data_IF_582329325240
#
_entry.id   IF_582329325240
#
_cell.length_a   1.000
_cell.length_b   1.000
_cell.length_c   1.000
_cell.angle_alpha   90.00
_cell.angle_beta   90.00
_cell.angle_gamma   90.00
#
_symmetry.space_group_name_H-M   'P 1'
#
loop_
_entity.id
_entity.type
_entity.pdbx_description
1 polymer ?
#
# COMPACT_ATOMS: atom_id res chain seq x y z
N UNK A 1 7.91 -29.44 13.76
CA UNK A 1 8.56 -28.20 13.43
C UNK A 1 7.40 -27.46 12.24
N UNK A 2 8.04 -25.89 12.34
CA UNK A 2 7.08 -25.14 11.48
C UNK A 2 7.99 -24.25 10.63
N UNK A 3 6.96 -23.86 9.96
CA UNK A 3 7.58 -23.29 8.85
C UNK A 3 8.12 -21.52 9.59
N UNK A 4 9.00 -21.17 8.82
CA UNK A 4 9.37 -19.84 9.72
C UNK A 4 9.00 -18.79 8.94
N UNK A 5 8.56 -18.05 9.81
CA UNK A 5 7.18 -16.85 9.41
C UNK A 5 7.31 -16.29 8.21
N UNK A 6 8.82 -15.50 8.62
CA UNK A 6 9.74 -14.94 7.31
C UNK A 6 9.52 -15.85 5.60
N UNK A 7 10.01 -17.25 5.89
CA UNK A 7 9.74 -17.74 4.74
C UNK A 7 7.98 -17.73 4.48
N UNK A 8 7.42 -17.88 5.63
CA UNK A 8 5.58 -18.39 4.58
C UNK A 8 5.37 -16.70 4.15
N UNK A 9 5.65 -15.45 4.54
CA UNK A 9 5.30 -14.39 3.88
C UNK A 9 6.54 -14.40 2.97
N UNK A 10 7.74 -14.64 2.51
CA UNK A 10 7.93 -14.43 1.41
C UNK A 10 7.61 -15.13 0.26
N UNK A 11 6.86 -16.41 0.41
CA UNK A 11 5.94 -17.68 -0.14
C UNK A 11 4.81 -17.05 -0.72
N UNK A 12 4.48 -16.07 0.24
CA UNK A 12 2.98 -15.27 0.07
C UNK A 12 3.47 -14.24 -0.96
N UNK A 13 4.23 -13.51 -0.57
CA UNK A 13 5.06 -12.35 -1.47
C UNK A 13 5.40 -12.62 -3.02
N UNK A 14 5.58 -14.14 -3.00
CA UNK A 14 6.37 -14.41 -4.58
C UNK A 14 5.10 -14.73 -5.10
N UNK A 15 3.85 -15.62 -4.62
CA UNK A 15 2.62 -16.11 -5.29
C UNK A 15 1.60 -15.11 -5.10
N UNK A 16 1.73 -13.50 -4.77
CA UNK A 16 0.63 -12.78 -5.07
C UNK A 16 1.38 -11.95 -6.14
N UNK A 17 3.12 -12.11 -6.21
CA UNK A 17 3.65 -11.18 -7.49
C UNK A 17 3.51 -12.56 -8.45
N UNK A 18 3.72 -13.03 -8.51
CA UNK A 18 2.99 -14.61 -9.77
C UNK A 18 1.60 -13.95 -10.01
N UNK A 19 0.73 -14.06 -9.28
CA UNK A 19 -1.00 -13.47 -9.71
C UNK A 19 -1.03 -12.48 -10.34
N UNK A 20 -0.09 -11.38 -9.80
CA UNK A 20 -0.53 -10.28 -10.43
C UNK A 20 0.39 -9.98 -11.93
N UNK A 21 1.31 -10.49 -11.83
CA UNK A 21 2.15 -10.33 -13.63
C UNK A 21 0.66 -11.52 -14.02
N UNK A 22 0.64 -12.30 -14.28
CA UNK A 22 -0.35 -13.12 -14.97
C UNK A 22 -1.53 -12.08 -15.63
N UNK A 23 -1.92 -11.71 -14.18
CA UNK A 23 -3.30 -10.28 -14.42
C UNK A 23 -2.88 -8.85 -15.22
N UNK A 24 -1.63 -8.55 -14.59
CA UNK A 24 -1.20 -7.19 -15.19
C UNK A 24 0.18 -7.16 -15.79
N UNK A 25 0.48 -7.74 -17.07
CA UNK A 25 1.35 -8.32 -17.75
C UNK A 25 2.67 -7.24 -17.75
N UNK A 26 1.91 -5.67 -17.93
CA UNK A 26 3.25 -4.76 -17.78
C UNK A 26 3.79 -4.57 -16.40
N UNK A 27 3.46 -5.24 -15.47
CA UNK A 27 3.80 -5.42 -13.84
C UNK A 27 5.17 -6.36 -14.20
N UNK A 28 5.07 -7.16 -15.22
CA UNK A 28 6.42 -8.42 -15.56
C UNK A 28 7.47 -7.27 -15.79
N UNK A 29 7.15 -6.74 -17.12
CA UNK A 29 8.37 -5.51 -17.71
C UNK A 29 9.07 -4.55 -16.04
N UNK A 30 7.37 -3.94 -15.40
CA UNK A 30 8.67 -3.31 -14.51
C UNK A 30 9.68 -3.90 -13.26
N UNK A 31 8.80 -5.08 -12.98
CA UNK A 31 9.81 -6.52 -11.97
C UNK A 31 10.93 -6.25 -13.08
N UNK A 32 11.03 -6.55 -13.98
CA UNK A 32 12.41 -6.97 -15.14
C UNK A 32 13.36 -5.64 -14.75
N UNK A 33 12.34 -4.78 -15.30
CA UNK A 33 13.32 -2.89 -14.92
C UNK A 33 13.85 -2.51 -14.01
N UNK A 34 13.02 -2.86 -12.74
CA UNK A 34 13.68 -2.71 -11.73
C UNK A 34 14.79 -3.52 -11.45
N UNK A 35 14.88 -4.87 -11.83
CA UNK A 35 16.19 -5.75 -11.27
C UNK A 35 16.90 -5.38 -12.18
N UNK A 36 17.35 -4.83 -12.96
CA UNK A 36 17.96 -4.22 -14.04
C UNK A 36 18.99 -3.02 -13.49
N UNK A 37 17.77 -2.08 -13.28
CA UNK A 37 18.24 -0.61 -12.39
C UNK A 37 18.94 -0.75 -11.00
N UNK A 38 18.43 -1.82 -10.31
CA UNK A 38 18.88 -1.93 -8.95
C UNK A 38 20.08 -2.83 -9.03
N UNK A 39 20.89 -3.86 -10.22
CA UNK A 39 21.81 -4.41 -10.88
C UNK A 39 22.59 -3.54 -11.32
N UNK A 40 22.66 -2.69 -11.56
CA UNK A 40 23.61 -1.67 -12.13
C UNK A 40 23.73 -0.62 -11.08
N UNK A 41 23.46 -0.37 -10.33
CA UNK A 41 23.50 0.64 -9.40
C UNK A 41 24.64 0.78 -8.29
N UNK A 42 25.73 1.60 -8.34
CA UNK A 42 27.10 1.12 -7.39
C UNK A 42 26.78 1.11 -6.05
N UNK A 43 25.64 2.05 -5.11
CA UNK A 43 26.31 1.88 -3.90
C UNK A 43 24.83 1.58 -3.32
N UNK A 44 24.44 0.05 -3.50
CA UNK A 44 23.32 -1.34 -3.62
C UNK A 44 23.02 -1.67 -2.07
N UNK A 45 24.38 -1.22 -0.99
CA UNK A 45 24.12 -1.95 0.23
C UNK A 45 23.89 -1.14 1.48
N UNK A 46 24.15 0.23 1.81
CA UNK A 46 23.65 1.14 2.54
C UNK A 46 22.00 0.87 3.03
N UNK A 47 21.27 0.90 2.32
CA UNK A 47 19.85 0.80 2.38
C UNK A 47 19.14 -0.84 2.10
N UNK A 48 19.81 -1.94 2.82
CA UNK A 48 19.59 -2.85 2.46
C UNK A 48 20.58 -4.15 1.39
N UNK A 49 20.40 -5.48 1.68
CA UNK A 49 21.60 -6.57 0.72
C UNK A 49 20.37 -6.68 -0.16
N UNK A 50 21.29 -7.06 -1.94
CA UNK A 50 20.59 -6.63 -2.95
C UNK A 50 19.71 -8.42 -2.84
N UNK A 51 19.70 -9.19 -2.62
CA UNK A 51 18.64 -10.33 -2.48
C UNK A 51 17.35 -9.43 -1.36
N UNK A 52 17.06 -8.61 -0.40
CA UNK A 52 16.24 -7.87 0.13
C UNK A 52 15.53 -7.05 -0.43
N UNK A 53 16.65 -5.82 -1.35
CA UNK A 53 16.51 -4.84 -2.36
C UNK A 53 15.05 -5.76 -3.77
N UNK A 54 15.79 -6.89 -4.22
CA UNK A 54 14.83 -8.10 -5.15
C UNK A 54 13.94 -8.15 -4.72
N UNK A 55 13.57 -8.77 -3.32
CA UNK A 55 12.20 -9.57 -2.46
C UNK A 55 11.18 -8.35 -2.47
N UNK A 56 12.14 -7.28 -1.91
CA UNK A 56 11.22 -6.21 -1.42
C UNK A 56 9.93 -5.18 -2.08
N UNK A 57 8.78 -5.52 -1.67
CA UNK A 57 7.29 -5.23 -2.34
C UNK A 57 6.28 -4.42 -1.77
N UNK A 58 5.53 -3.83 -1.77
CA UNK A 58 4.27 -3.91 -0.92
C UNK A 58 2.97 -4.21 -1.83
N UNK A 59 2.26 -4.62 -1.64
CA UNK A 59 0.93 -4.40 -1.94
C UNK A 59 -0.23 -3.38 -1.82
N UNK A 60 -1.25 -3.30 -2.41
CA UNK A 60 -2.17 -2.06 -1.74
C UNK A 60 -4.17 -3.19 -2.10
N UNK A 61 -4.65 -3.01 -1.27
CA UNK A 61 -6.14 -3.68 -1.15
C UNK A 61 -7.06 -2.89 -0.66
N UNK A 62 -7.94 -2.89 -1.01
CA UNK A 62 -9.04 -2.31 -0.53
C UNK A 62 -10.44 -2.97 0.51
N UNK A 63 -11.18 -2.40 1.40
CA UNK A 63 -12.43 -3.50 1.97
C UNK A 63 -13.35 -2.32 2.32
N UNK A 64 -14.44 -2.94 2.52
CA UNK A 64 -15.77 -2.03 2.78
C UNK A 64 -16.15 -1.89 3.98
N UNK A 65 -15.77 -2.61 4.85
CA UNK A 65 -15.91 -3.01 6.58
C UNK A 65 -15.18 -2.92 7.48
N UNK A 66 -14.87 -3.03 9.01
CA UNK A 66 -14.44 -2.81 10.03
C UNK A 66 -14.38 -4.62 10.17
N UNK A 67 -15.28 -5.21 9.62
CA UNK A 67 -15.48 -6.91 9.43
C UNK A 67 -14.32 -7.15 8.70
N UNK A 68 -14.46 -7.02 7.38
CA UNK A 68 -13.20 -7.43 6.76
C UNK A 68 -12.02 -7.41 6.73
N UNK A 69 -11.45 -5.82 7.32
CA UNK A 69 -10.49 -5.37 7.54
C UNK A 69 -10.01 -6.03 9.17
N UNK A 70 -10.51 -6.64 9.84
CA UNK A 70 -10.49 -7.51 11.25
C UNK A 70 -9.87 -8.85 10.61
N UNK A 71 -10.48 -9.55 9.89
CA UNK A 71 -10.00 -10.38 8.55
C UNK A 71 -8.90 -10.18 8.21
N UNK A 72 -8.43 -9.07 7.18
CA UNK A 72 -7.21 -8.99 6.86
C UNK A 72 -6.09 -9.19 7.95
N UNK A 73 -6.48 -8.03 9.09
CA UNK A 73 -5.70 -8.13 10.48
C UNK A 73 -5.24 -9.51 10.54
N UNK A 74 -6.56 -10.40 10.52
CA UNK A 74 -6.06 -11.86 11.29
C UNK A 74 -5.32 -12.32 9.79
N UNK A 75 -5.68 -12.54 8.94
CA UNK A 75 -4.84 -13.41 7.83
C UNK A 75 -3.24 -12.83 7.39
N UNK A 76 -3.21 -11.10 8.14
CA UNK A 76 -1.56 -10.91 7.45
C UNK A 76 -0.83 -11.51 9.55
N UNK A 77 -1.71 -11.72 10.24
CA UNK A 77 -0.93 -12.03 11.11
C UNK A 77 -0.28 -13.20 11.15
N UNK A 78 -0.53 -13.77 10.42
CA UNK A 78 -0.24 -15.48 10.16
C UNK A 78 1.14 -15.81 9.40
N UNK A 79 1.10 -13.91 8.55
CA UNK A 79 2.51 -14.04 7.78
C UNK A 79 3.14 -13.11 8.46
N UNK A 80 3.32 -12.88 10.12
CA UNK A 80 3.74 -11.89 10.88
C UNK A 80 4.04 -10.46 10.36
N UNK A 81 2.93 -9.70 10.09
CA UNK A 81 2.29 -8.78 9.35
C UNK A 81 1.32 -8.08 10.47
N UNK A 82 1.69 -7.20 11.72
CA UNK A 82 0.76 -6.54 11.94
C UNK A 82 0.39 -4.83 11.69
N UNK A 83 -1.07 -4.45 11.70
CA UNK A 83 -0.72 -3.20 11.96
C UNK A 83 -0.11 -1.62 11.97
N UNK A 84 0.40 -0.89 11.13
CA UNK A 84 1.33 0.06 11.95
C UNK A 84 0.44 1.21 10.91
N UNK A 85 0.40 2.71 12.09
CA UNK A 85 0.14 3.59 11.42
C UNK A 85 -1.58 3.61 11.16
N UNK A 86 -2.24 5.26 10.90
CA UNK A 86 -3.43 5.18 10.89
C UNK A 86 -3.28 6.26 9.57
N UNK A 87 -3.99 6.19 8.64
CA UNK A 87 -3.75 7.12 7.66
C UNK A 87 -5.29 7.54 6.94
N UNK A 88 -5.24 8.86 7.30
CA UNK A 88 -6.99 9.41 7.07
C UNK A 88 -7.14 10.27 5.73
N UNK A 89 -6.88 9.73 4.76
CA UNK A 89 -7.55 9.98 3.28
C UNK A 89 -8.42 10.84 3.18
N UNK A 90 -9.43 11.15 4.14
CA UNK A 90 -10.65 12.01 3.74
C UNK A 90 -10.37 13.29 4.14
N UNK A 91 -8.56 13.64 4.77
CA UNK A 91 -8.41 14.67 5.03
C UNK A 91 -7.10 15.38 4.19
N UNK A 92 -7.21 14.45 3.20
CA UNK A 92 -6.37 14.98 1.84
C UNK A 92 -6.95 16.22 0.69
N UNK A 93 -5.99 16.87 0.85
CA UNK A 93 -6.25 17.72 -0.24
C UNK A 93 -6.95 17.13 -1.33
N UNK A 94 -7.33 16.61 -1.52
CA UNK A 94 -8.16 15.88 -2.63
C UNK A 94 -8.61 14.66 -1.78
N UNK A 95 -9.67 14.76 -0.95
CA UNK A 95 -10.18 13.75 -0.25
C UNK A 95 -10.68 12.72 -0.88
N UNK A 96 -10.36 11.60 -0.55
CA UNK A 96 -10.36 9.90 -0.34
C UNK A 96 -11.56 9.55 0.57
N UNK A 97 -12.90 8.64 0.70
CA UNK A 97 -13.56 8.39 1.32
C UNK A 97 -12.96 6.97 1.89
N UNK A 98 -11.55 6.36 2.86
CA UNK A 98 -10.44 5.62 3.03
C UNK A 98 -10.13 6.11 4.20
N UNK A 99 -10.31 5.06 5.53
CA UNK A 99 -9.09 5.08 6.19
C UNK A 99 -7.99 4.07 6.17
N UNK A 100 -6.74 4.00 6.60
CA UNK A 100 -6.25 3.38 6.37
C UNK A 100 -5.10 2.53 7.49
N UNK A 101 -4.22 1.57 6.99
CA UNK A 101 -3.03 1.10 7.72
C UNK A 101 -2.28 0.15 7.03
N UNK A 102 -0.86 0.26 7.74
CA UNK A 102 -0.01 -0.89 6.55
C UNK A 102 0.05 -2.22 7.70
N UNK A 103 0.09 -3.04 7.00
CA UNK A 103 0.27 -4.45 7.57
C UNK A 103 1.64 -4.85 6.97
N UNK A 104 2.12 -5.30 8.32
CA UNK A 104 4.03 -5.40 8.18
C UNK A 104 4.59 -6.19 8.93
N UNK A 105 5.77 -6.34 8.66
CA UNK A 105 6.98 -6.79 10.23
C UNK A 105 7.34 -5.80 10.83
N UNK A 106 7.07 -6.52 12.12
CA UNK A 106 7.85 -4.82 13.21
C UNK A 106 8.83 -5.14 13.96
N UNK A 107 9.65 -6.24 13.67
CA UNK A 107 10.91 -6.83 14.09
C UNK A 107 12.03 -6.73 13.10
N UNK A 108 12.97 -6.37 13.15
CA UNK A 108 14.15 -6.18 12.22
C UNK A 108 14.90 -6.83 11.39
N UNK A 109 14.96 -8.11 12.36
CA UNK A 109 15.27 -9.29 11.46
C UNK A 109 14.36 -10.15 10.77
N UNK A 110 13.03 -9.42 11.08
CA UNK A 110 11.52 -10.15 10.07
C UNK A 110 11.81 -8.97 9.22
N UNK A 111 12.20 -7.83 9.03
CA UNK A 111 12.22 -7.26 8.26
C UNK A 111 13.29 -7.11 6.89
N UNK A 112 14.97 -7.94 7.70
CA UNK A 112 15.96 -7.73 7.34
C UNK A 112 15.60 -9.03 6.58
N UNK A 113 14.67 -10.01 6.95
CA UNK A 113 14.31 -11.42 5.96
C UNK A 113 13.41 -11.43 4.82
N UNK A 114 12.38 -10.70 4.93
CA UNK A 114 11.44 -9.87 4.03
C UNK A 114 10.31 -8.81 4.63
N UNK A 115 10.88 -8.18 3.84
CA UNK A 115 10.14 -6.91 3.73
C UNK A 115 8.73 -6.22 3.56
N UNK A 116 7.79 -7.44 3.03
CA UNK A 116 6.72 -7.59 2.70
C UNK A 116 5.44 -6.43 3.14
N UNK A 117 4.79 -5.35 2.63
CA UNK A 117 4.17 -4.85 3.61
C UNK A 117 2.89 -4.69 2.78
N UNK A 118 1.56 -4.91 2.81
CA UNK A 118 0.19 -4.21 2.56
C UNK A 118 -0.40 -3.19 2.58
N UNK A 119 -0.60 -1.95 2.49
CA UNK A 119 -1.59 -0.84 2.20
C UNK A 119 -2.82 -1.50 2.55
N UNK A 120 -3.63 -1.45 3.42
CA UNK A 120 -5.05 -1.37 3.49
C UNK A 120 -6.31 -0.48 3.89
N UNK A 121 -6.99 -0.18 2.80
CA UNK A 121 -7.51 0.96 3.10
C UNK A 121 -9.16 0.36 3.01
N UNK A 122 -9.76 0.80 4.11
CA UNK A 122 -11.00 0.70 4.60
C UNK A 122 -12.22 1.69 4.18
N UNK A 123 -13.05 1.47 3.63
CA UNK A 123 -14.20 2.77 3.35
C UNK A 123 -14.77 3.43 3.87
N UNK A 124 -14.97 4.38 4.75
CA UNK A 124 -15.54 5.38 5.70
C UNK A 124 -16.80 5.52 5.65
N UNK A 125 -17.56 4.40 5.50
CA UNK A 125 -19.16 4.62 4.89
C UNK A 125 -20.27 5.93 5.91
N UNK A 126 -19.56 5.91 7.54
CA UNK A 126 -20.12 6.82 8.70
C UNK A 126 -19.87 8.48 8.31
N UNK A 127 -18.62 8.66 7.17
CA UNK A 127 -18.51 10.02 6.77
C UNK A 127 -19.53 10.72 5.95
N UNK A 128 -20.54 11.12 6.81
CA UNK A 128 -21.22 11.95 5.26
C UNK A 128 -21.69 12.65 4.42
N UNK A 129 -19.53 13.55 4.15
CA UNK A 129 -19.26 14.46 3.26
C UNK A 129 -19.46 13.61 1.88
N UNK A 130 -19.48 12.10 2.32
CA UNK A 130 -19.44 11.14 0.65
C UNK A 130 -20.41 10.32 0.46
N UNK A 131 -21.23 9.94 2.03
CA UNK A 131 -22.52 8.82 1.94
C UNK A 131 -23.60 9.55 2.58
N UNK A 132 -24.53 9.90 1.48
CA UNK A 132 -25.52 10.28 2.42
C UNK A 132 -26.56 9.15 2.98
N UNK A 133 -27.41 9.49 4.13
CA UNK A 133 -27.86 8.09 4.62
C UNK A 133 -28.56 7.06 4.03
N UNK A 134 -29.40 7.06 3.01
CA UNK A 134 -29.76 6.25 2.23
C UNK A 134 -28.44 5.59 1.85
N UNK A 135 -27.62 6.12 0.74
CA UNK A 135 -26.79 5.29 0.39
C UNK A 135 -25.90 4.86 1.10
N UNK A 136 -24.97 5.11 2.27
CA UNK A 136 -24.77 4.58 3.42
C UNK A 136 -25.59 3.03 3.55
N UNK A 137 -26.67 3.63 4.16
CA UNK A 137 -27.64 1.91 4.09
C UNK A 137 -27.42 0.74 2.74
N UNK A 138 -27.78 1.11 1.89
CA UNK A 138 -27.62 0.61 0.49
C UNK A 138 -26.35 0.39 0.76
N UNK A 139 -24.66 0.73 0.54
CA UNK A 139 -23.41 0.36 0.72
C UNK A 139 -23.24 -0.53 1.56
N UNK A 140 -23.93 -0.60 2.91
CA UNK A 140 -23.93 -1.57 4.10
C UNK A 140 -24.35 -2.74 3.69
N UNK A 141 -25.61 -2.49 2.90
CA UNK A 141 -26.66 -3.60 2.66
C UNK A 141 -25.77 -4.54 1.66
N UNK A 142 -25.05 -4.05 0.49
CA UNK A 142 -24.69 -4.18 -0.12
C UNK A 142 -22.87 -5.48 0.19
N UNK A 143 -22.54 -4.29 1.23
CA UNK A 143 -20.97 -5.38 1.98
C UNK A 143 -21.37 -6.35 2.72
N UNK A 144 -22.42 -6.10 3.54
CA UNK A 144 -23.08 -7.33 4.61
C UNK A 144 -23.63 -8.74 3.98
N UNK A 145 -23.65 -8.34 2.71
CA UNK A 145 -23.94 -9.75 2.35
C UNK A 145 -23.06 -10.67 1.41
N UNK A 146 -21.47 -9.45 0.97
CA UNK A 146 -20.40 -10.69 0.42
C UNK A 146 -19.72 -11.15 1.46
N UNK A 147 -18.77 -11.99 1.03
CA UNK A 147 -18.00 -12.80 1.60
C UNK A 147 -16.50 -12.70 1.12
N UNK A 148 -15.76 -11.69 1.64
CA UNK A 148 -14.59 -11.78 0.78
C UNK A 148 -13.28 -12.83 1.58
N UNK A 149 -13.39 -13.22 2.75
CA UNK A 149 -12.12 -14.02 3.03
C UNK A 149 -13.05 -14.94 4.11
N UNK A 150 -12.77 -16.64 3.31
CA UNK A 150 -13.11 -17.60 3.78
C UNK A 150 -13.36 -17.80 5.39
N UNK A 151 -14.09 -18.19 6.45
CA UNK A 151 -14.31 -18.28 7.40
C UNK A 151 -13.13 -19.52 8.01
N UNK A 152 -13.02 -20.40 7.19
CA UNK A 152 -12.22 -21.68 7.66
C UNK A 152 -10.65 -20.71 7.20
N UNK A 153 -10.33 -20.31 6.28
CA UNK A 153 -8.96 -19.43 6.05
C UNK A 153 -8.74 -18.64 7.08
N UNK A 154 -9.51 -17.92 7.78
CA UNK A 154 -8.98 -16.79 8.63
C UNK A 154 -8.58 -17.73 10.25
N UNK A 155 -9.84 -18.55 10.34
CA UNK A 155 -10.16 -19.70 11.76
C UNK A 155 -8.36 -20.65 11.60
N UNK A 156 -8.03 -20.46 10.15
CA UNK A 156 -6.36 -21.10 10.16
C UNK A 156 -5.32 -20.15 10.79
N UNK A 157 -5.62 -18.75 9.97
CA UNK A 157 -4.69 -17.85 10.25
C UNK A 157 -3.90 -17.63 11.33
N UNK A 158 -5.68 -17.30 12.39
CA UNK A 158 -5.45 -17.22 14.04
C UNK A 158 -4.62 -18.22 14.60
N UNK A 159 -4.88 -19.32 14.06
CA UNK A 159 -3.73 -20.54 14.38
C UNK A 159 -2.13 -20.43 14.09
N UNK A 160 -2.26 -19.99 13.10
CA UNK A 160 -0.98 -19.90 12.39
C UNK A 160 0.05 -18.87 13.22
N UNK A 161 -0.35 -17.71 13.39
CA UNK A 161 -0.23 -16.96 14.24
C UNK A 161 0.04 -16.96 15.78
N UNK A 162 -0.20 -18.11 16.32
CA UNK A 162 0.08 -18.42 17.98
C UNK A 162 1.10 -19.61 17.82
N UNK A 163 0.67 -20.60 16.80
CA UNK A 163 1.33 -21.68 16.77
C UNK A 163 2.70 -21.87 16.18
N UNK A 164 2.46 -21.55 14.68
CA UNK A 164 3.28 -21.21 13.45
C UNK A 164 2.69 -22.03 12.52
N UNK A 165 2.97 -22.37 11.43
CA UNK A 165 2.68 -22.87 10.23
C UNK A 165 3.06 -24.34 10.04
N UNK A 166 2.67 -25.24 9.84
CA UNK A 166 2.70 -26.61 9.76
C UNK A 166 3.96 -27.19 8.45
N UNK A 167 4.41 -27.67 8.26
CA UNK A 167 5.35 -27.72 7.06
C UNK A 167 3.78 -27.85 6.27
N UNK A 168 3.18 -28.92 6.01
CA UNK A 168 2.34 -30.04 5.25
C UNK A 168 1.14 -28.87 4.68
N UNK A 169 0.58 -28.07 5.74
CA UNK A 169 -0.16 -26.63 5.57
C UNK A 169 0.39 -25.38 4.49
N UNK A 170 1.68 -25.23 4.67
CA UNK A 170 1.89 -23.71 3.82
C UNK A 170 1.71 -23.70 3.01
N UNK A 171 1.67 -24.52 1.85
CA UNK A 171 1.51 -24.76 0.35
C UNK A 171 0.07 -24.15 0.06
N UNK A 172 -0.76 -24.93 0.68
CA UNK A 172 -2.22 -24.68 0.48
C UNK A 172 -2.84 -23.57 1.03
N UNK A 173 -2.50 -23.02 2.85
CA UNK A 173 -2.76 -21.54 3.12
C UNK A 173 -1.80 -20.19 2.59
N UNK A 174 -1.08 -20.76 1.50
CA UNK A 174 -0.59 -19.49 0.75
C UNK A 174 -0.86 -19.54 -0.19
N UNK A 175 -1.79 -20.65 -1.04
CA UNK A 175 -2.14 -20.64 -2.09
C UNK A 175 -4.02 -20.09 -1.98
N UNK A 176 -4.82 -20.05 -0.85
CA UNK A 176 -5.60 -19.72 -0.32
C UNK A 176 -5.91 -18.52 -0.25
N UNK A 177 -4.86 -17.99 0.27
CA UNK A 177 -4.57 -16.73 1.51
C UNK A 177 -4.49 -15.67 -0.35
N UNK A 178 -3.61 -16.31 -1.13
CA UNK A 178 -3.42 -15.31 -2.56
C UNK A 178 -4.70 -15.41 -3.22
N UNK A 179 -5.42 -16.56 -2.86
CA UNK A 179 -6.75 -16.09 -4.22
C UNK A 179 -8.01 -15.24 -3.83
N UNK A 180 -7.64 -14.73 -2.76
CA UNK A 180 -8.63 -13.97 -2.07
C UNK A 180 -8.50 -12.52 -2.62
N UNK A 181 -7.44 -12.11 -3.07
CA UNK A 181 -7.23 -11.27 -3.91
C UNK A 181 -6.86 -11.43 -5.57
N UNK A 182 -7.43 -12.26 -5.73
CA UNK A 182 -7.70 -12.23 -7.21
C UNK A 182 -8.64 -11.48 -8.05
N UNK A 183 -8.15 -11.08 -9.09
CA UNK A 183 -9.39 -10.72 -9.65
C UNK A 183 -10.64 -11.49 -10.03
N UNK A 184 -11.68 -10.75 -9.93
CA UNK A 184 -12.90 -11.64 -10.24
C UNK A 184 -13.34 -11.13 -11.73
N UNK A 185 -13.82 -11.99 -12.31
CA UNK A 185 -14.34 -11.96 -13.56
C UNK A 185 -16.00 -12.01 -13.82
N UNK A 186 -16.55 -11.63 -12.52
CA UNK A 186 -18.02 -11.71 -12.34
C UNK A 186 -18.35 -10.21 -12.95
N UNK A 187 -19.47 -10.00 -13.17
CA UNK A 187 -20.18 -9.12 -13.92
C UNK A 187 -20.58 -8.31 -12.95
N UNK A 188 -19.99 -7.07 -13.11
CA UNK A 188 -20.14 -5.70 -12.30
C UNK A 188 -21.56 -5.19 -12.82
N UNK A 189 -22.04 -5.06 -11.28
CA UNK A 189 -23.71 -3.98 -12.11
C UNK A 189 -23.06 -2.65 -12.37
N UNK A 190 -23.29 -2.55 -13.44
CA UNK A 190 -23.41 -0.63 -14.20
C UNK A 190 -23.88 0.25 -13.37
N UNK A 191 -24.94 0.22 -13.20
CA UNK A 191 -26.20 1.49 -12.67
C UNK A 191 -25.07 2.32 -11.39
N UNK A 192 -24.94 0.48 -10.35
CA UNK A 192 -24.48 0.51 -9.02
C UNK A 192 -23.53 0.97 -9.01
N UNK A 193 -22.30 0.65 -9.76
CA UNK A 193 -21.05 1.14 -10.39
C UNK A 193 -20.83 2.46 -10.53
N UNK A 194 -21.49 2.95 -11.41
CA UNK A 194 -21.67 4.15 -11.83
C UNK A 194 -22.01 5.23 -10.84
N UNK A 195 -23.44 4.79 -10.26
CA UNK A 195 -24.06 5.55 -8.74
C UNK A 195 -22.65 5.78 -8.19
N UNK A 196 -21.72 5.02 -7.46
CA UNK A 196 -21.04 4.83 -6.15
C UNK A 196 -19.38 5.82 -7.04
N UNK A 197 -18.85 5.67 -8.09
CA UNK A 197 -18.36 6.18 -9.10
C UNK A 197 -18.47 8.04 -9.14
N UNK A 198 -19.67 8.46 -8.96
CA UNK A 198 -20.23 9.15 -8.71
C UNK A 198 -19.73 10.48 -7.68
N UNK A 199 -19.41 9.15 -6.60
CA UNK A 199 -19.08 9.61 -4.92
C UNK A 199 -17.39 9.65 -5.17
N UNK A 200 -17.21 8.52 -6.04
CA UNK A 200 -15.52 8.43 -5.90
C UNK A 200 -15.13 6.78 -6.45
N UNK A 201 -14.44 7.09 -7.55
CA UNK A 201 -14.06 5.58 -7.98
C UNK A 201 -13.23 4.32 -7.01
N UNK A 202 -12.77 5.04 -5.68
CA UNK A 202 -12.36 4.19 -4.94
C UNK A 202 -14.00 3.63 -3.93
N UNK A 203 -14.60 4.33 -4.24
CA UNK A 203 -16.03 3.95 -3.74
C UNK A 203 -16.60 3.14 -4.61
N UNK A 204 -16.38 3.08 -5.68
CA UNK A 204 -17.31 2.27 -6.54
C UNK A 204 -16.40 0.35 -6.89
N UNK A 205 -14.98 0.87 -7.01
CA UNK A 205 -13.92 -0.07 -7.04
C UNK A 205 -14.38 -0.96 -5.51
N UNK A 206 -14.24 -0.45 -4.52
CA UNK A 206 -15.03 -1.14 -3.02
C UNK A 206 -16.03 -1.73 -2.86
N UNK A 207 -16.95 -0.79 -3.77
CA UNK A 207 -18.86 -1.71 -3.28
C UNK A 207 -19.43 -1.72 -4.32
N UNK A 208 -19.18 -1.95 -5.33
CA UNK A 208 -19.51 -1.85 -6.85
C UNK A 208 -19.06 -3.57 -7.34
N UNK A 209 -18.21 -3.90 -6.25
CA UNK A 209 -17.85 -5.43 -6.61
C UNK A 209 -17.71 -6.59 -5.48
N UNK A 210 -18.11 -7.55 -5.93
CA UNK A 210 -18.21 -8.90 -4.62
C UNK A 210 -16.94 -9.30 -4.52
N UNK A 211 -15.99 -8.85 -4.88
CA UNK A 211 -14.59 -9.56 -3.85
C UNK A 211 -13.70 -8.11 -4.33
N UNK A 212 -12.26 -8.47 -3.41
CA UNK A 212 -11.43 -7.40 -3.28
C UNK A 212 -10.48 -7.86 -4.30
N UNK A 213 -9.31 -6.94 -4.56
CA UNK A 213 -8.17 -7.24 -5.39
C UNK A 213 -6.63 -6.57 -5.03
N UNK A 214 -5.41 -7.58 -5.66
CA UNK A 214 -4.24 -6.30 -5.55
C UNK A 214 -5.04 -4.95 -6.25
N UNK A 215 -4.91 -3.79 -5.96
CA UNK A 215 -4.65 -2.71 -6.54
C UNK A 215 -3.99 -2.13 -7.19
N UNK A 216 -2.54 -2.41 -7.02
CA UNK A 216 -0.83 -2.20 -7.04
C UNK A 216 -0.17 -3.00 -6.53
N UNK A 217 0.77 -3.92 -7.27
CA UNK A 217 1.86 -4.33 -6.56
C UNK A 217 3.36 -3.35 -6.50
N UNK A 218 4.02 -3.01 -5.93
CA UNK A 218 4.55 -2.05 -6.34
C UNK A 218 6.57 -2.58 -5.99
N UNK A 219 7.35 -3.11 -6.65
CA UNK A 219 8.60 -3.55 -6.63
C UNK A 219 9.26 -2.35 -5.78
N UNK A 220 10.72 -2.26 -5.01
CA UNK A 220 11.65 -1.44 -4.83
C UNK A 220 12.76 -0.97 -5.94
N UNK A 221 13.06 -0.01 -5.93
CA UNK A 221 13.92 0.42 -6.99
C UNK A 221 15.23 1.32 -6.27
N UNK A 222 16.35 1.11 -6.71
CA UNK A 222 17.69 2.23 -5.81
C UNK A 222 17.07 3.21 -6.57
N UNK A 223 17.49 3.13 -8.15
CA UNK A 223 17.30 4.53 -8.67
C UNK A 223 15.76 4.74 -9.28
N UNK A 224 14.70 5.77 -9.00
CA UNK A 224 13.73 5.77 -9.26
C UNK A 224 13.86 6.63 -10.89
N UNK A 225 14.72 7.79 -11.14
CA UNK A 225 14.50 8.45 -11.93
C UNK A 225 15.45 7.44 -13.23
N UNK A 226 16.03 6.63 -12.96
CA UNK A 226 17.12 5.99 -14.25
C UNK A 226 15.45 4.78 -14.52
N UNK A 227 15.14 4.31 -13.49
CA UNK A 227 13.69 3.38 -14.04
C UNK A 227 13.06 4.12 -14.90
N UNK A 228 12.46 5.11 -14.66
CA UNK A 228 10.99 6.13 -15.06
C UNK A 228 12.33 6.36 -16.79
N UNK A 229 13.06 6.59 -17.27
CA UNK A 229 13.56 6.52 -17.96
C UNK A 229 13.82 5.32 -18.60
N UNK A 230 13.85 3.87 -18.01
CA UNK A 230 14.34 2.90 -19.11
C UNK A 230 12.92 2.85 -19.56
N UNK A 231 11.87 2.85 -18.67
CA UNK A 231 10.17 2.35 -18.75
C UNK A 231 10.02 3.20 -19.42
N UNK A 232 9.98 4.40 -19.81
CA UNK A 232 9.88 5.01 -20.63
C UNK A 232 10.27 5.05 -22.09
N UNK A 233 11.58 4.86 -22.20
CA UNK A 233 12.52 3.98 -23.50
C UNK A 233 11.56 2.47 -24.00
N UNK A 234 11.16 1.89 -23.25
CA UNK A 234 10.28 1.05 -23.46
C UNK A 234 8.97 1.07 -24.13
N UNK A 235 8.97 2.30 -23.85
CA UNK A 235 7.01 2.72 -24.60
C UNK A 235 5.94 2.93 -23.73
N UNK A 236 6.20 2.39 -22.23
CA UNK A 236 5.48 2.33 -20.97
C UNK A 236 5.24 4.20 -20.85
N UNK A 237 3.95 3.86 -20.64
CA UNK A 237 3.19 5.80 -20.52
C UNK A 237 3.50 5.77 -18.81
N UNK A 238 4.52 6.44 -18.44
CA UNK A 238 4.76 6.67 -16.93
C UNK A 238 4.05 8.00 -16.49
N UNK A 239 3.28 8.18 -15.53
CA UNK A 239 2.67 9.27 -15.10
C UNK A 239 3.48 10.38 -14.38
N UNK A 240 3.06 11.39 -15.04
CA UNK A 240 3.12 12.57 -14.03
C UNK A 240 4.80 12.66 -13.63
N UNK A 241 4.51 13.79 -12.59
CA UNK A 241 5.80 13.91 -11.77
C UNK A 241 6.27 12.60 -10.96
N UNK A 242 7.86 12.12 -10.27
CA UNK A 242 7.71 11.43 -9.28
C UNK A 242 7.63 12.30 -7.78
N UNK A 243 6.51 11.54 -7.27
CA UNK A 243 6.16 12.05 -5.78
C UNK A 243 6.59 11.64 -4.49
N UNK A 244 6.80 12.54 -3.71
CA UNK A 244 7.64 12.70 -2.14
C UNK A 244 8.82 13.56 -2.80
N UNK A 245 10.11 13.33 -2.00
CA UNK A 245 11.00 13.96 -2.04
C UNK A 245 12.05 14.72 -3.27
N UNK A 246 12.43 15.73 -3.61
CA UNK A 246 12.85 15.77 -4.66
C UNK A 246 14.13 15.35 -4.62
N UNK A 247 15.02 14.73 -5.97
CA UNK A 247 16.16 13.90 -6.57
C UNK A 247 17.07 14.78 -5.54
N UNK A 248 18.34 15.11 -4.93
CA UNK A 248 19.16 15.42 -4.49
C UNK A 248 20.64 14.80 -4.29
N UNK A 249 21.62 15.60 -4.01
CA UNK A 249 23.03 15.10 -3.58
C UNK A 249 22.80 14.60 -2.15
N UNK A 250 22.34 15.00 -1.26
CA UNK A 250 21.98 14.14 0.12
C UNK A 250 21.60 12.83 0.03
N UNK A 251 21.31 12.63 1.58
CA UNK A 251 20.75 11.23 1.60
C UNK A 251 19.21 11.30 1.08
N UNK A 252 18.58 10.02 0.26
CA UNK A 252 17.24 9.92 0.14
C UNK A 252 16.34 9.27 1.82
N UNK A 253 15.81 11.09 1.84
CA UNK A 253 14.56 10.39 2.83
C UNK A 253 13.15 9.89 2.84
N UNK A 254 12.43 9.02 3.39
CA UNK A 254 11.44 8.85 3.29
C UNK A 254 10.96 7.83 2.16
N UNK A 255 10.45 8.17 1.18
CA UNK A 255 10.11 7.25 -0.21
C UNK A 255 10.22 8.33 -1.44
N UNK A 256 10.32 7.84 -2.26
CA UNK A 256 10.18 8.92 -3.81
C UNK A 256 9.26 7.78 -4.57
N UNK A 257 8.30 7.76 -5.16
CA UNK A 257 7.61 7.09 -5.96
C UNK A 257 6.56 7.44 -7.05
N UNK A 258 6.43 6.51 -8.04
CA UNK A 258 5.79 7.19 -9.30
C UNK A 258 4.75 5.88 -10.13
N UNK A 259 3.64 6.17 -10.85
CA UNK A 259 3.04 5.14 -11.60
C UNK A 259 3.17 4.53 -12.63
N UNK A 260 2.84 4.19 -13.73
CA UNK A 260 2.43 4.08 -15.27
C UNK A 260 1.41 3.66 -14.86
N UNK A 261 0.92 4.55 -15.85
CA UNK A 261 -1.07 3.78 -16.42
C UNK A 261 -1.16 2.40 -16.87
N UNK A 262 -1.80 1.53 -16.25
CA UNK A 262 -1.58 0.10 -16.85
C UNK A 262 -3.02 -0.29 -17.87
N UNK A 263 -2.98 -1.10 -18.46
CA UNK A 263 -3.47 -0.98 -19.72
C UNK A 263 -5.40 -1.02 -19.26
N UNK A 264 -6.41 -0.42 -20.15
CA UNK A 264 -7.70 -0.38 -19.89
C UNK A 264 -7.88 -2.01 -19.69
N UNK A 265 -8.72 -2.22 -18.38
CA UNK A 265 -9.07 -3.78 -18.03
C UNK A 265 -10.25 -3.82 -18.86
N UNK A 266 -10.60 -5.16 -19.47
CA UNK A 266 -11.45 -6.05 -19.56
C UNK A 266 -12.44 -6.10 -18.70
N UNK A 267 -13.00 -5.99 -18.55
CA UNK A 267 -14.39 -5.90 -17.43
C UNK A 267 -15.64 -6.22 -18.31
N UNK A 268 -16.85 -7.11 -17.36
CA UNK A 268 -18.16 -7.15 -17.83
C UNK A 268 -18.83 -6.75 -16.98
N UNK A 269 -19.91 -6.12 -17.50
CA UNK A 269 -20.90 -5.11 -16.97
C UNK A 269 -22.14 -5.50 -16.78
N UNK A 270 -22.74 -5.81 -15.96
CA UNK A 270 -24.62 -6.66 -15.82
C UNK A 270 -25.18 -5.02 -16.25
N UNK A 271 -26.09 -5.06 -17.36
CA UNK A 271 -26.89 -3.75 -17.51
C UNK A 271 -28.17 -4.03 -16.43
N UNK A 272 -29.04 -2.84 -16.88
CA UNK A 272 -30.48 -3.08 -16.02
C UNK A 272 -30.99 -4.17 -15.68
N UNK A 273 -31.26 -4.68 -17.35
CA UNK A 273 -31.92 -5.50 -17.71
C UNK A 273 -31.40 -7.47 -17.98
N UNK A 274 -30.18 -7.33 -17.24
CA UNK A 274 -29.42 -8.76 -16.63
C UNK A 274 -28.32 -8.57 -18.15
N UNK A 275 -28.75 -7.97 -19.23
CA UNK A 275 -27.67 -8.12 -20.15
C UNK A 275 -25.97 -8.01 -19.96
N UNK A 276 -25.47 -8.69 -20.31
CA UNK A 276 -24.00 -8.65 -20.16
C UNK A 276 -23.19 -8.56 -21.68
N UNK A 277 -22.58 -7.08 -20.92
CA UNK A 277 -21.92 -6.71 -22.25
C UNK A 277 -20.34 -6.37 -21.42
N UNK A 278 -19.15 -6.69 -22.29
CA UNK A 278 -17.65 -5.87 -22.45
C UNK A 278 -17.42 -4.89 -22.21
N UNK A 279 -16.92 -4.17 -21.11
CA UNK A 279 -16.21 -2.47 -21.16
C UNK A 279 -14.92 -2.70 -20.57
N UNK A 280 -14.64 -1.70 -20.08
CA UNK A 280 -13.07 -1.54 -19.36
C UNK A 280 -13.50 -0.85 -18.44
N UNK A 281 -12.51 -1.23 -17.22
CA UNK A 281 -12.19 -0.39 -16.25
C UNK A 281 -10.71 0.47 -15.67
N UNK A 282 -10.69 1.45 -15.21
CA UNK A 282 -9.67 1.72 -15.91
C UNK A 282 -9.09 1.69 -13.47
N UNK A 283 -8.81 0.73 -13.05
CA UNK A 283 -8.51 0.59 -11.67
C UNK A 283 -7.44 -0.15 -11.07
N UNK A 284 -6.40 -0.27 -11.92
CA UNK A 284 -5.77 -1.38 -11.85
C UNK A 284 -4.08 -0.34 -12.01
N UNK A 285 -3.28 -0.30 -11.66
CA UNK A 285 -1.79 0.67 -12.12
C UNK A 285 -0.38 -0.11 -11.96
N UNK A 286 0.68 -0.34 -12.09
CA UNK A 286 1.59 -0.33 -11.66
C UNK A 286 2.39 0.83 -10.76
N UNK A 287 2.93 0.30 -9.79
CA UNK A 287 3.32 1.33 -8.78
C UNK A 287 5.20 0.89 -8.89
N UNK A 288 5.91 2.04 -8.60
CA UNK A 288 7.31 1.53 -8.26
C UNK A 288 7.47 2.49 -7.02
N UNK A 289 8.76 2.41 -5.96
CA UNK A 289 9.30 3.04 -4.99
C UNK A 289 10.68 3.10 -5.02
N UNK A 290 11.35 4.02 -4.48
CA UNK A 290 12.52 4.24 -3.98
C UNK A 290 12.16 4.49 -2.94
N UNK A 291 13.15 3.66 -1.80
CA UNK A 291 13.29 3.97 0.04
C UNK A 291 14.47 4.19 0.42
N UNK A 292 14.43 5.56 1.09
CA UNK A 292 15.25 6.65 1.54
C UNK A 292 14.91 5.45 3.35
N UNK A 293 16.06 6.98 3.91
CA UNK A 293 15.95 6.86 5.51
C UNK A 293 15.02 6.92 6.53
N UNK A 294 14.22 6.86 7.20
CA UNK A 294 13.28 7.28 8.16
C UNK A 294 13.21 8.19 9.00
N UNK A 295 12.87 8.87 8.81
CA UNK A 295 12.64 10.28 9.06
C UNK A 295 12.06 10.27 11.10
N UNK A 296 12.58 10.84 11.90
CA UNK A 296 12.19 11.28 13.48
C UNK A 296 10.67 13.06 13.19
N UNK A 297 10.18 12.54 14.25
CA UNK A 297 9.41 13.66 14.40
C UNK A 297 9.95 15.32 14.12
N UNK A 298 10.84 15.23 14.38
CA UNK A 298 11.48 16.89 14.08
C UNK A 298 11.94 16.84 12.47
N UNK A 299 12.57 15.62 12.26
CA UNK A 299 12.66 15.31 10.34
C UNK A 299 11.21 15.37 9.62
N UNK A 300 10.34 14.96 10.20
CA UNK A 300 8.84 14.95 9.55
C UNK A 300 8.91 16.77 9.42
N UNK A 301 8.64 17.07 10.17
CA UNK A 301 8.41 18.54 10.56
C UNK A 301 8.98 19.23 9.25
N UNK A 302 10.51 19.11 9.48
CA UNK A 302 11.28 19.72 8.60
C UNK A 302 10.72 19.31 7.27
N UNK A 303 11.10 18.04 6.98
CA UNK A 303 10.43 17.57 5.50
C UNK A 303 9.02 17.93 5.03
N UNK A 304 7.95 18.21 6.07
CA UNK A 304 6.76 18.61 5.80
C UNK A 304 6.85 20.54 5.57
N UNK A 305 8.01 20.87 6.07
CA UNK A 305 7.60 22.46 5.62
C UNK A 305 8.43 22.58 4.03
N UNK A 306 9.71 21.57 4.10
CA UNK A 306 10.69 21.97 2.78
C UNK A 306 9.69 21.54 1.50
N UNK A 307 8.79 20.53 1.81
CA UNK A 307 7.66 20.10 0.64
C UNK A 307 7.07 21.42 0.23
N UNK A 308 6.80 22.39 1.09
CA UNK A 308 6.01 23.40 0.59
C UNK A 308 7.09 24.72 -0.53
N UNK A 309 8.51 24.25 -0.34
CA UNK A 309 9.31 24.89 -1.10
C UNK A 309 10.65 23.83 -1.68
N UNK A 310 10.37 23.02 -2.46
CA UNK A 310 11.45 22.16 -3.03
C UNK A 310 12.50 22.42 -3.07
N UNK A 311 12.30 23.44 -4.10
CA UNK A 311 13.37 24.25 -4.87
C UNK A 311 14.56 24.62 -3.95
N UNK A 312 14.13 24.71 -2.47
CA UNK A 312 14.99 24.97 -1.25
C UNK A 312 15.57 23.91 -0.62
N UNK A 313 15.78 22.73 -1.19
CA UNK A 313 15.64 21.68 -0.04
C UNK A 313 17.13 21.62 0.72
N UNK A 314 17.94 22.02 0.46
CA UNK A 314 19.47 21.89 0.74
C UNK A 314 19.40 23.11 2.50
N UNK A 315 18.35 24.27 2.24
CA UNK A 315 18.30 24.84 3.55
C UNK A 315 17.54 23.99 4.73
N UNK A 316 16.93 22.99 4.47
CA UNK A 316 15.95 22.14 4.99
C UNK A 316 16.56 20.92 5.51
N UNK A 317 17.43 20.21 4.58
CA UNK A 317 17.96 18.95 5.11
C UNK A 317 18.99 18.74 4.94
N UNK A 318 20.45 18.87 5.60
CA UNK A 318 21.94 18.44 5.61
C UNK A 318 21.89 17.37 4.33
N UNK A 319 23.34 17.39 3.31
CA UNK A 319 23.49 16.56 2.51
C UNK A 319 24.59 15.23 2.27
N UNK A 320 24.42 14.75 3.76
CA UNK A 320 25.47 13.89 4.42
C UNK A 320 24.67 13.45 5.85
N UNK A 321 24.03 11.58 6.03
CA UNK A 321 24.08 11.00 6.73
C UNK A 321 24.80 11.69 8.59
N UNK A 322 26.19 11.87 8.15
CA UNK A 322 26.36 12.23 9.72
C UNK A 322 25.92 13.77 9.91
N UNK A 323 25.61 14.35 9.13
CA UNK A 323 24.66 16.06 9.87
C UNK A 323 23.32 16.00 9.85
N UNK A 324 22.80 14.84 9.10
CA UNK A 324 21.41 13.79 9.80
C UNK A 324 21.39 13.56 10.84
N UNK A 325 22.21 12.78 11.53
CA UNK A 325 22.51 11.61 12.62
C UNK A 325 22.71 13.04 13.79
N UNK A 326 22.90 14.01 13.44
CA UNK A 326 23.90 15.37 14.48
C UNK A 326 22.71 15.91 14.72
N UNK A 327 21.98 16.25 13.56
CA UNK A 327 20.49 16.79 14.36
C UNK A 327 19.51 16.31 14.38
N UNK A 328 19.81 14.97 14.76
CA UNK A 328 18.53 13.94 15.07
C UNK A 328 17.27 14.14 14.09
N UNK A 329 17.46 14.21 12.73
CA UNK A 329 16.37 13.96 11.69
C UNK A 329 16.20 13.00 11.02
N UNK A 330 17.01 11.89 11.28
CA UNK A 330 16.80 10.67 11.12
C UNK A 330 17.38 9.65 11.96
N UNK A 331 16.44 8.33 11.64
CA UNK A 331 17.03 6.97 12.74
C UNK A 331 18.26 6.26 12.07
N UNK A 332 19.12 6.13 13.08
CA UNK A 332 20.22 5.51 12.69
C UNK A 332 20.52 4.03 13.87
N UNK A 333 21.21 3.05 12.87
CA UNK A 333 21.05 1.47 14.35
C UNK A 333 22.34 1.99 14.79
N UNK A 334 22.05 2.21 16.19
CA UNK A 334 23.03 2.61 17.14
C UNK A 334 23.75 4.06 17.24
N UNK A 335 22.40 4.66 16.77
CA UNK A 335 23.44 6.46 16.13
C UNK A 335 24.67 6.49 14.86
N UNK A 336 25.06 5.53 14.09
CA UNK A 336 25.68 5.37 13.51
C UNK A 336 25.31 5.43 12.23
N UNK A 337 25.78 6.83 11.35
CA UNK A 337 25.76 7.06 10.15
C UNK A 337 25.50 6.36 8.97
N UNK A 338 26.65 5.76 9.01
CA UNK A 338 26.64 4.21 7.77
C UNK A 338 25.38 3.39 8.10
N UNK A 339 24.75 3.41 8.83
CA UNK A 339 23.55 2.56 9.17
C UNK A 339 22.52 3.19 9.16
N UNK A 340 21.60 3.63 8.24
CA UNK A 340 20.27 4.36 8.81
C UNK A 340 19.30 3.12 8.58
N UNK A 341 18.06 3.77 9.28
CA UNK A 341 17.15 2.73 9.46
C UNK A 341 16.34 3.33 7.99
N UNK A 342 16.01 2.02 7.31
CA UNK A 342 14.85 2.15 5.88
C UNK A 342 13.63 2.37 6.60
N UNK A 343 13.01 3.67 5.73
CA UNK A 343 11.74 3.60 5.99
C UNK A 343 10.76 2.57 5.42
N UNK A 344 10.04 2.18 6.09
CA UNK A 344 8.95 0.84 6.09
C UNK A 344 7.83 1.44 5.96
N UNK A 345 7.41 2.72 5.64
CA UNK A 345 5.83 3.14 5.88
C UNK A 345 5.34 3.55 4.66
N UNK A 346 4.62 4.56 4.86
CA UNK A 346 3.82 5.37 3.64
C UNK A 346 3.54 7.10 3.65
N UNK A 347 3.97 7.51 2.49
CA UNK A 347 3.61 8.96 2.81
C UNK A 347 2.18 9.32 2.51
N UNK A 348 1.57 9.79 3.58
CA UNK A 348 -0.03 9.92 4.08
C UNK A 348 -0.22 10.97 2.95
N UNK A 349 0.12 11.86 2.23
CA UNK A 349 0.01 12.93 0.97
C UNK A 349 -0.04 11.90 -0.60
N UNK A 350 1.25 11.38 -0.54
CA UNK A 350 0.96 10.56 -1.72
C UNK A 350 0.24 9.19 -1.93
N UNK A 351 -0.39 8.70 -0.65
CA UNK A 351 -1.37 7.83 -1.20
C UNK A 351 -2.43 8.44 -2.14
N UNK A 352 -2.89 9.44 -1.26
CA UNK A 352 -3.96 10.24 -2.24
C UNK A 352 -3.89 10.75 -3.68
N UNK A 353 -2.38 11.22 -3.82
CA UNK A 353 -1.71 11.81 -5.18
C UNK A 353 -2.22 10.74 -6.17
N UNK A 354 -1.38 9.33 -5.58
CA UNK A 354 -1.74 8.13 -6.32
C UNK A 354 -3.33 7.34 -6.78
N UNK A 355 -3.93 8.02 -6.03
CA UNK A 355 -5.72 7.71 -6.02
C UNK A 355 -6.23 8.67 -6.89
N UNK A 356 -5.62 10.12 -7.34
CA UNK A 356 -5.84 10.84 -8.04
C UNK A 356 -5.51 10.48 -9.28
N UNK A 357 -3.86 9.84 -9.90
CA UNK A 357 -3.04 9.54 -11.08
C UNK A 357 -4.19 8.58 -11.63
N UNK A 358 -5.15 8.32 -10.87
CA UNK A 358 -6.57 7.12 -10.93
C UNK A 358 -7.68 7.71 -11.74
N UNK A 359 -7.81 8.99 -11.85
CA UNK A 359 -8.97 9.40 -11.96
C UNK A 359 -9.06 10.60 -13.11
N UNK A 360 -10.49 10.54 -14.02
CA UNK A 360 -9.95 11.28 -14.85
C UNK A 360 -10.88 12.42 -14.86
N UNK A 361 -11.41 12.22 -13.38
CA UNK A 361 -11.97 13.73 -12.72
C UNK A 361 -11.65 14.48 -11.38
N UNK A 362 -11.71 15.81 -10.87
CA UNK A 362 -11.26 16.03 -10.01
C UNK A 362 -12.70 16.17 -8.76
N UNK A 363 -12.21 15.53 -7.62
CA UNK A 363 -13.70 15.80 -6.51
C UNK A 363 -13.05 16.98 -5.95
N UNK A 364 -14.54 17.39 -5.84
CA UNK A 364 -14.61 19.18 -5.24
C UNK A 364 -13.97 18.84 -4.12
N UNK A 365 -13.43 19.66 -3.33
CA UNK A 365 -13.10 20.09 -1.84
C UNK A 365 -14.68 19.99 -1.17
N UNK A 366 -14.55 19.32 0.22
CA UNK A 366 -15.63 18.78 1.40
C UNK A 366 -15.34 20.19 1.99
N UNK A 367 -16.24 21.47 2.33
CA UNK A 367 -15.88 21.94 3.79
C UNK A 367 -16.73 21.73 4.50
N UNK A 368 -17.24 20.44 4.54
CA UNK A 368 -18.28 20.08 6.28
C UNK A 368 -17.22 19.58 6.90
N UNK A 369 -17.73 19.69 7.93
CA UNK A 369 -16.52 18.39 9.31
C UNK A 369 -16.88 17.46 9.57
N UNK A 370 -16.21 16.20 9.46
CA UNK A 370 -16.27 15.25 9.89
C UNK A 370 -17.02 14.98 11.31
N UNK A 371 -17.74 14.24 11.51
CA UNK A 371 -18.22 13.88 12.99
C UNK A 371 -18.93 12.28 12.61
N UNK A 372 -17.84 11.40 12.01
CA UNK A 372 -17.52 9.65 11.30
C UNK A 372 -17.30 9.41 12.73
N UNK A 373 -16.11 9.95 13.47
CA UNK A 373 -15.06 9.43 14.46
C UNK A 373 -14.27 8.52 14.48
N UNK A 374 -14.02 8.35 13.11
CA UNK A 374 -12.69 7.44 12.52
C UNK A 374 -11.93 7.37 12.83
N UNK A 375 -11.40 6.97 13.60
CA UNK A 375 -9.51 7.44 14.55
C UNK A 375 -8.98 6.36 14.26
N UNK A 376 -7.52 6.32 14.87
CA UNK A 376 -6.63 5.08 15.15
C UNK A 376 -7.00 4.68 16.30
N UNK A 377 -7.72 5.14 17.50
CA UNK A 377 -8.49 4.39 19.00
C UNK A 377 -9.71 3.48 17.89
N UNK A 378 -10.35 4.13 17.51
CA UNK A 378 -11.87 3.72 16.93
C UNK A 378 -11.18 2.22 15.77
N UNK A 379 -10.34 2.51 15.26
CA UNK A 379 -9.53 1.55 14.08
C UNK A 379 -8.91 0.15 14.91
N UNK A 380 -7.99 0.50 16.29
CA UNK A 380 -7.72 -0.51 16.53
C UNK A 380 -8.60 -0.98 17.46
N UNK A 381 -9.24 -0.42 18.04
CA UNK A 381 -10.50 -1.51 18.74
C UNK A 381 -11.95 -2.13 18.07
N UNK A 382 -12.10 -1.52 16.33
CA UNK A 382 -12.72 -2.39 15.60
C UNK A 382 -12.42 -3.39 14.81
N UNK A 383 -11.10 -3.69 14.77
CA UNK A 383 -10.07 -5.04 14.34
C UNK A 383 -9.53 -5.68 15.40
N UNK A 384 -9.98 -5.37 16.54
CA UNK A 384 -9.00 -6.08 17.94
C UNK A 384 -7.90 -6.65 17.62
N UNK A 385 -6.40 -4.99 17.18
CA UNK A 385 -5.45 -5.93 16.55
C UNK A 385 -4.99 -3.86 17.18
N UNK A 386 -3.62 -4.65 18.00
CA UNK A 386 -3.16 -3.00 18.30
C UNK A 386 -2.54 -1.98 17.09
N UNK A 387 -2.73 -1.12 16.57
CA UNK A 387 -1.81 -0.27 15.48
C UNK A 387 -0.32 0.12 16.46
N UNK A 388 0.28 -0.12 15.73
CA UNK A 388 1.43 -0.15 16.05
C UNK A 388 1.95 1.73 15.64
N UNK A 389 2.60 2.57 16.21
CA UNK A 389 3.24 3.72 16.50
C UNK A 389 4.35 3.73 15.48
N UNK A 390 4.31 4.02 14.22
CA UNK A 390 5.76 3.56 13.48
C UNK A 390 7.09 4.49 14.01
N UNK A 391 7.03 5.50 14.47
CA UNK A 391 8.09 6.17 15.27
C UNK A 391 8.28 5.50 16.36
N UNK A 392 7.90 4.34 17.32
CA UNK A 392 8.61 3.77 18.58
C UNK A 392 8.80 2.64 17.49
N UNK A 393 8.59 2.12 16.41
CA UNK A 393 9.17 0.95 16.22
C UNK A 393 10.56 1.24 15.37
N UNK A 394 10.71 2.79 14.40
CA UNK A 394 11.80 2.93 14.31
C UNK A 394 13.25 3.23 15.24
N UNK A 395 12.77 3.74 16.59
CA UNK A 395 13.38 4.23 17.88
C UNK A 395 13.80 2.88 18.17
N UNK A 396 13.02 1.80 18.45
CA UNK A 396 13.45 0.35 18.55
C UNK A 396 14.20 -0.03 17.81
N UNK A 397 14.28 0.19 16.35
CA UNK A 397 15.18 0.09 15.46
C UNK A 397 16.52 0.22 15.34
N UNK A 398 16.15 1.57 15.76
CA UNK A 398 17.75 2.47 15.84
C UNK A 398 18.33 2.45 17.46
N UNK A 399 17.86 2.10 18.01
CA UNK A 399 18.44 1.64 19.34
C UNK A 399 19.16 0.35 19.16
#
# INVERSE_FOLDING_TARGET
MTVRTSQLRASFAAALSQMYGAEVPAYTTLVEVAAEVNRDHTDSEALGSPDRVTAERHGAIRLGSATELADAADLFAAFGMFPVGFYDLREAASPVPVVSTAFRPIDVDELDANPFRVFTSMLATDDTRFFSPDLRKRVGTFIGRRQLFDPALIAQARRIAVDGCPPADAEDFVRRATATFALSRDPIDKAWYDELAAVSAVAADIAGVQTTHINHLTPRVLDIDELYARMTARGVTMTGAIQGPPRTAGPAVLLRQTSFRALAEPRRFRGRYGAVSDGTLRVRFGEVEARGVALTPAGRERYDAAMTDPGRWHAYFPDTHAAMAAEGLAYYRGGDPAKPVVYEDFLPASAAGIFRSNLDTEAEPVYESDASGYSLDWMSSAIDHHIHDPYALYEKAAS
#
